data_IF_071054209794
#
_entry.id   IF_071054209794
#
_cell.length_a   1.000
_cell.length_b   1.000
_cell.length_c   1.000
_cell.angle_alpha   90.00
_cell.angle_beta   90.00
_cell.angle_gamma   90.00
#
_symmetry.space_group_name_H-M   'P 1'
#
loop_
_entity.id
_entity.type
_entity.pdbx_description
1 polymer ?
#
# COMPACT_ATOMS: atom_id res chain seq x y z
N UNK A 1 0.74 13.10 -10.76
CA UNK A 1 0.20 12.88 -9.75
C UNK A 1 0.35 11.80 -9.11
N UNK A 2 0.07 10.57 -9.64
CA UNK A 2 0.91 9.75 -9.46
C UNK A 2 2.52 9.37 -9.99
N UNK A 3 2.31 10.07 -10.70
CA UNK A 3 3.41 9.65 -11.80
C UNK A 3 5.08 10.00 -11.79
N UNK A 4 5.15 9.65 -10.38
CA UNK A 4 6.91 9.47 -10.32
C UNK A 4 7.14 8.66 -8.95
N UNK A 5 5.92 7.30 -8.94
CA UNK A 5 6.67 6.22 -8.10
C UNK A 5 6.62 5.17 -8.87
N UNK A 6 6.37 5.05 -10.06
CA UNK A 6 6.07 3.97 -10.91
C UNK A 6 7.94 3.61 -11.88
N UNK A 7 9.10 3.86 -11.28
CA UNK A 7 10.35 3.47 -11.83
C UNK A 7 10.74 2.62 -10.56
N UNK A 8 10.18 1.68 -9.81
CA UNK A 8 10.75 0.55 -9.87
C UNK A 8 9.44 -0.39 -9.14
N UNK A 9 9.82 -1.84 -9.23
CA UNK A 9 8.83 -3.09 -9.31
C UNK A 9 8.62 -3.23 -8.42
N UNK A 10 9.21 -2.31 -6.79
CA UNK A 10 9.33 -2.81 -5.56
C UNK A 10 8.87 -1.88 -4.44
N UNK A 11 8.22 -1.23 -4.98
CA UNK A 11 8.07 0.59 -3.96
C UNK A 11 6.78 0.22 -3.19
N UNK A 12 6.68 -0.68 -2.67
CA UNK A 12 5.88 -0.65 -1.15
C UNK A 12 6.01 0.32 -0.35
N UNK A 13 5.10 1.48 -0.40
CA UNK A 13 5.41 2.75 0.12
C UNK A 13 4.41 3.11 1.09
N UNK A 14 5.21 2.89 2.27
CA UNK A 14 4.48 3.61 3.62
C UNK A 14 3.51 4.73 3.35
N UNK A 15 2.34 4.75 4.04
CA UNK A 15 1.34 5.12 4.09
C UNK A 15 0.79 5.32 5.49
N UNK A 16 0.84 6.43 6.32
CA UNK A 16 -0.12 6.95 7.80
C UNK A 16 -1.38 5.75 7.66
N UNK A 17 -2.11 5.98 6.33
CA UNK A 17 -3.26 5.57 6.84
C UNK A 17 -3.57 4.57 5.16
N UNK A 18 -3.56 3.91 5.29
CA UNK A 18 -4.15 2.52 3.50
C UNK A 18 -5.22 2.71 3.37
N UNK A 19 -6.19 2.40 4.32
CA UNK A 19 -7.46 2.54 4.09
C UNK A 19 -8.29 3.96 3.33
N UNK A 20 -7.62 5.06 3.89
CA UNK A 20 -8.32 6.31 3.50
C UNK A 20 -7.18 6.66 1.95
N UNK A 21 -6.09 6.06 1.51
CA UNK A 21 -5.67 6.01 0.43
C UNK A 21 -6.40 5.01 -0.68
N UNK A 22 -6.77 4.06 0.27
CA UNK A 22 -7.66 2.97 -1.00
C UNK A 22 -9.16 3.70 -1.18
N UNK A 23 -9.63 4.42 0.00
CA UNK A 23 -10.96 4.82 -0.65
C UNK A 23 -10.60 6.29 -1.72
N UNK A 24 -9.66 6.55 -2.10
CA UNK A 24 -9.11 7.95 -2.43
C UNK A 24 -9.19 7.33 -3.57
N UNK A 25 -8.47 5.95 -4.01
CA UNK A 25 -7.90 5.89 -5.47
C UNK A 25 -8.90 4.35 -5.88
N UNK A 26 -10.08 3.70 -5.09
CA UNK A 26 -10.90 2.67 -5.52
C UNK A 26 -11.59 3.14 -6.91
N UNK A 27 -11.36 3.71 -7.12
CA UNK A 27 -12.57 4.64 -7.81
C UNK A 27 -11.62 5.10 -9.87
N UNK A 28 -10.40 5.36 -9.39
CA UNK A 28 -9.52 5.84 -10.39
C UNK A 28 -8.38 4.85 -10.73
N UNK A 29 -8.23 3.68 -10.08
CA UNK A 29 -6.98 2.46 -10.26
C UNK A 29 -8.00 1.29 -10.39
N UNK A 30 -7.14 0.12 -10.78
CA UNK A 30 -7.45 -0.92 -11.14
C UNK A 30 -7.38 -1.87 -10.12
N UNK A 31 -8.25 -1.65 -9.22
CA UNK A 31 -8.00 -3.10 -7.69
C UNK A 31 -7.85 -4.30 -7.84
N UNK A 32 -6.29 -4.29 -7.60
CA UNK A 32 -5.93 -5.67 -7.85
C UNK A 32 -6.69 -7.06 -6.55
N UNK A 33 -6.44 -6.16 -4.51
CA UNK A 33 -7.43 -6.90 -3.92
C UNK A 33 -7.80 -5.36 -3.02
N UNK A 34 -8.57 -5.59 -2.10
CA UNK A 34 -8.82 -4.80 -1.16
C UNK A 34 -7.77 -4.79 -0.22
N UNK A 35 -8.20 -3.41 0.79
CA UNK A 35 -7.42 -3.39 2.22
C UNK A 35 -7.03 -4.51 2.95
N UNK A 36 -6.29 -5.51 3.41
CA UNK A 36 -6.17 -6.83 4.08
C UNK A 36 -4.80 -6.69 5.56
N UNK A 37 -5.47 -7.35 5.95
CA UNK A 37 -4.31 -7.86 7.47
C UNK A 37 -3.87 -8.91 6.89
N UNK A 38 -2.39 -9.02 6.64
CA UNK A 38 -1.51 -9.52 6.52
C UNK A 38 -0.73 -10.40 8.26
N UNK A 39 -0.53 -11.60 7.95
CA UNK A 39 0.02 -13.07 8.82
C UNK A 39 1.06 -12.00 9.83
N UNK A 40 1.65 -11.17 9.18
CA UNK A 40 2.62 -10.73 9.81
C UNK A 40 2.49 -9.18 10.55
N UNK A 41 1.16 -8.60 10.60
CA UNK A 41 0.44 -7.78 11.21
C UNK A 41 0.56 -6.27 10.31
N UNK A 42 1.02 -6.26 9.07
CA UNK A 42 0.60 -5.02 8.02
C UNK A 42 -0.76 -5.23 7.82
N UNK A 43 -0.93 -3.72 7.52
CA UNK A 43 -2.33 -3.58 6.24
C UNK A 43 -1.79 -3.14 5.34
N UNK A 44 -2.31 -3.68 4.05
CA UNK A 44 -1.55 -3.48 2.59
C UNK A 44 -2.91 -3.30 1.64
N UNK A 45 -2.55 -2.79 0.64
CA UNK A 45 -3.69 -2.54 -0.45
C UNK A 45 -2.73 -2.66 -1.56
N UNK A 46 -3.45 -3.23 -3.00
CA UNK A 46 -2.66 -3.11 -4.17
C UNK A 46 -3.68 -2.55 -4.71
N UNK A 47 -2.76 -2.11 -5.97
CA UNK A 47 -3.80 -1.75 -7.12
C UNK A 47 -2.66 -1.46 -8.69
N UNK A 48 -3.50 -1.57 -10.05
CA UNK A 48 -2.70 -1.54 -11.16
C UNK A 48 -2.92 -0.28 -11.31
N UNK A 49 -2.03 0.92 -12.10
CA UNK A 49 -1.78 1.79 -12.59
C UNK A 49 -2.43 1.69 -14.15
N UNK A 50 -2.73 2.97 -15.01
CA UNK A 50 -2.90 2.75 -16.09
C UNK A 50 -1.68 1.98 -16.98
N UNK A 51 -0.70 2.20 -16.76
CA UNK A 51 0.56 1.44 -17.15
C UNK A 51 0.87 0.30 -17.15
N UNK A 52 -0.09 -0.11 -16.58
CA UNK A 52 0.05 -1.82 -15.95
C UNK A 52 1.26 -2.20 -14.99
N UNK A 53 1.70 -1.25 -13.86
CA UNK A 53 2.59 -1.28 -12.72
C UNK A 53 1.71 -1.96 -11.86
N UNK A 54 2.27 -3.03 -11.14
CA UNK A 54 1.61 -3.41 -9.90
C UNK A 54 2.61 -2.25 -8.35
N UNK A 55 1.23 -1.78 -7.80
CA UNK A 55 1.52 -0.79 -6.80
C UNK A 55 1.18 -1.64 -5.34
N UNK A 56 1.97 -1.44 -4.56
CA UNK A 56 1.27 -2.18 -3.04
C UNK A 56 1.28 -0.96 -1.97
N UNK A 57 0.66 -0.45 -1.73
CA UNK A 57 0.77 0.59 -0.11
C UNK A 57 0.44 -0.51 0.82
N UNK A 58 1.57 -0.24 1.94
CA UNK A 58 1.06 -1.05 3.14
C UNK A 58 1.35 0.13 4.43
N UNK A 59 0.75 -0.26 5.68
CA UNK A 59 1.19 0.23 7.05
C UNK A 59 1.18 -0.69 8.38
N UNK A 60 2.29 -0.43 8.81
CA UNK A 60 2.10 -1.59 10.62
C UNK A 60 1.02 -1.06 11.30
N UNK A 61 -0.04 -1.90 10.83
CA UNK A 61 -1.35 -1.98 11.71
C UNK A 61 -1.32 -2.44 13.58
N UNK A 62 -0.52 -3.86 13.54
CA UNK A 62 -0.81 -4.02 14.88
C UNK A 62 0.53 -3.41 15.43
N UNK A 63 0.70 -3.61 16.88
CA UNK A 63 1.60 -3.20 17.79
C UNK A 63 3.37 -4.01 17.26
N UNK A 64 3.29 -5.47 17.31
CA UNK A 64 4.60 -6.20 17.26
C UNK A 64 4.79 -5.04 15.80
N UNK A 65 3.94 -5.20 14.58
CA UNK A 65 4.81 -4.53 13.12
C UNK A 65 4.48 -3.39 13.40
N UNK A 66 4.04 -2.25 14.17
CA UNK A 66 4.61 -0.95 14.64
C UNK A 66 6.29 -1.02 15.39
N UNK A 67 6.40 -2.01 16.19
CA UNK A 67 8.19 -1.91 16.81
C UNK A 67 8.66 -2.81 15.68
N UNK A 68 8.45 -3.39 14.77
CA UNK A 68 9.13 -3.78 14.03
C UNK A 68 10.16 -2.53 12.72
N UNK A 69 8.93 -1.99 12.75
CA UNK A 69 9.26 -0.66 11.79
C UNK A 69 9.49 0.57 12.48
N UNK A 70 9.39 1.27 13.84
CA UNK A 70 9.80 2.42 14.86
C UNK A 70 11.17 2.22 14.67
N UNK A 71 12.27 1.28 14.67
CA UNK A 71 13.50 0.75 14.89
C UNK A 71 14.64 1.30 13.68
N UNK A 72 13.79 1.72 12.16
CA UNK A 72 15.00 2.15 11.12
C UNK A 72 14.35 3.68 10.58
#
# INVERSE_FOLDING_TARGET
>A
MLQRLARRCMDAAFRDDVDAEYIRLKDKVDLVHAPKLMPWGNRSVQFRDPEGTLVALFMPFTDPAKKRFASR
#
